data_IF_530540856304
#
_entry.id   IF_530540856304
#
_cell.length_a   1.000
_cell.length_b   1.000
_cell.length_c   1.000
_cell.angle_alpha   90.00
_cell.angle_beta   90.00
_cell.angle_gamma   90.00
#
_symmetry.space_group_name_H-M   'P 1'
#
loop_
_entity.id
_entity.type
_entity.pdbx_description
1 polymer ?
#
# COMPACT_ATOMS: atom_id res chain seq x y z
N UNK A 1 -18.57 -23.34 -2.39
CA UNK A 1 -17.92 -22.17 -3.21
C UNK A 1 -16.55 -22.16 -2.90
N UNK A 2 -14.92 -23.13 -3.77
CA UNK A 2 -14.26 -22.63 -3.38
C UNK A 2 -13.65 -21.52 -4.10
N UNK A 3 -13.18 -20.30 -3.03
CA UNK A 3 -12.71 -19.28 -3.08
C UNK A 3 -10.85 -19.52 -3.85
N UNK A 4 -11.24 -19.29 -5.48
CA UNK A 4 -10.07 -19.55 -6.05
C UNK A 4 -8.84 -19.04 -5.35
N UNK A 5 -7.92 -19.51 -4.61
CA UNK A 5 -6.96 -19.15 -4.00
C UNK A 5 -5.73 -18.73 -5.32
N UNK A 6 -5.72 -17.13 -6.47
CA UNK A 6 -4.86 -16.93 -7.51
C UNK A 6 -3.69 -17.10 -6.43
N UNK A 7 -2.56 -17.75 -7.16
CA UNK A 7 -1.16 -17.85 -6.60
C UNK A 7 -0.62 -16.27 -7.49
N UNK A 8 -0.47 -15.84 -6.32
CA UNK A 8 -0.68 -14.35 -6.82
C UNK A 8 1.21 -14.33 -6.74
N UNK A 9 1.78 -13.64 -7.63
CA UNK A 9 3.10 -13.69 -7.29
C UNK A 9 3.54 -13.02 -6.14
N UNK A 10 4.93 -13.06 -5.71
CA UNK A 10 5.23 -12.07 -4.39
C UNK A 10 4.99 -10.98 -4.40
N UNK A 11 3.91 -10.35 -3.74
CA UNK A 11 3.61 -8.64 -3.66
C UNK A 11 4.95 -8.14 -3.22
N UNK A 12 5.61 -7.45 -4.03
CA UNK A 12 6.91 -6.69 -3.49
C UNK A 12 6.46 -5.24 -4.11
N UNK A 13 6.53 -4.93 -3.01
CA UNK A 13 6.25 -3.04 -3.31
C UNK A 13 7.19 -1.87 -3.14
N UNK A 14 7.29 -1.18 -4.19
CA UNK A 14 8.36 -0.43 -5.08
C UNK A 14 7.55 1.19 -4.67
N UNK A 15 8.26 2.31 -4.29
CA UNK A 15 8.11 3.49 -4.35
C UNK A 15 7.45 3.94 -5.69
N UNK A 16 7.92 3.24 -6.98
CA UNK A 16 8.14 3.57 -8.42
C UNK A 16 6.57 3.10 -8.80
N UNK A 17 5.89 2.13 -7.90
CA UNK A 17 4.53 1.89 -8.50
C UNK A 17 3.54 2.15 -7.54
N UNK A 18 3.35 3.47 -7.88
CA UNK A 18 2.26 4.66 -7.23
C UNK A 18 1.01 4.27 -7.36
N UNK A 19 0.46 3.20 -8.61
CA UNK A 19 -0.77 2.69 -8.47
C UNK A 19 -0.72 1.50 -7.62
N UNK A 20 -0.52 0.93 -7.08
CA UNK A 20 -0.16 -0.47 -6.76
C UNK A 20 0.02 -0.19 -5.00
N UNK A 21 0.65 1.18 -4.92
CA UNK A 21 0.57 1.49 -3.41
C UNK A 21 -0.82 2.21 -2.76
N UNK A 22 -1.22 3.20 -4.12
CA UNK A 22 -2.53 3.84 -3.33
C UNK A 22 -3.30 2.43 -3.37
N UNK A 23 -4.00 1.75 -3.14
CA UNK A 23 -4.59 0.95 -3.22
C UNK A 23 -4.97 0.28 -1.77
N UNK A 24 -3.48 0.54 -0.92
CA UNK A 24 -3.18 0.82 0.55
C UNK A 24 -3.52 1.53 1.15
N UNK A 25 -3.86 3.18 0.64
CA UNK A 25 -3.58 4.09 1.05
C UNK A 25 -5.22 4.46 1.38
N UNK A 26 -5.20 5.61 2.26
CA UNK A 26 -6.91 5.69 2.52
C UNK A 26 -7.11 7.15 1.52
N UNK A 27 -8.27 6.75 0.38
CA UNK A 27 -8.38 7.93 -0.28
C UNK A 27 -8.31 9.46 0.01
N UNK A 28 -9.43 9.62 1.30
CA UNK A 28 -10.10 10.61 2.32
C UNK A 28 -9.03 11.25 2.79
N UNK A 29 -7.79 10.61 3.60
CA UNK A 29 -7.37 11.15 4.87
C UNK A 29 -5.59 11.00 4.38
N UNK A 30 -5.49 10.03 3.01
CA UNK A 30 -3.92 9.94 2.54
C UNK A 30 -3.04 9.27 3.33
N UNK A 31 -3.64 8.61 4.21
CA UNK A 31 -3.34 7.61 5.66
C UNK A 31 -2.85 6.12 4.94
N UNK A 32 -1.96 5.62 5.66
CA UNK A 32 -1.72 4.30 4.64
C UNK A 32 -2.55 3.35 6.15
N UNK A 33 -3.47 2.38 5.44
CA UNK A 33 -4.43 1.74 5.84
C UNK A 33 -3.57 0.69 7.21
N UNK A 34 -4.23 0.08 7.85
CA UNK A 34 -3.90 -0.58 8.70
C UNK A 34 -3.91 -2.19 8.40
N UNK A 35 -3.36 -2.99 8.93
CA UNK A 35 -2.77 -4.68 8.52
C UNK A 35 -4.08 -5.16 8.73
N UNK A 36 -5.37 -4.52 9.56
CA UNK A 36 -6.10 -5.75 9.42
C UNK A 36 -7.42 -5.38 8.58
N UNK A 37 -7.21 -4.03 7.93
CA UNK A 37 -7.92 -3.83 6.48
C UNK A 37 -6.53 -4.06 5.13
N UNK A 38 -5.91 -4.17 5.15
CA UNK A 38 -5.14 -4.60 4.16
C UNK A 38 -4.28 -6.46 3.95
N UNK A 39 -5.00 -6.71 4.78
CA UNK A 39 -4.35 -7.99 4.78
C UNK A 39 -3.25 -9.05 5.04
N UNK A 40 -1.90 -7.91 4.77
CA UNK A 40 -1.16 -8.07 4.53
C UNK A 40 0.17 -9.08 5.67
N UNK A 41 1.11 -9.37 5.64
CA UNK A 41 1.64 -9.60 6.36
C UNK A 41 2.73 -9.14 7.23
N UNK A 42 3.22 -9.11 8.44
CA UNK A 42 3.35 -8.10 9.05
C UNK A 42 5.12 -7.61 8.61
N UNK A 43 5.58 -8.47 7.63
CA UNK A 43 6.60 -8.24 6.60
C UNK A 43 6.23 -7.41 5.58
N UNK A 44 5.19 -7.72 4.82
CA UNK A 44 4.74 -6.95 3.99
C UNK A 44 4.26 -5.52 4.43
N UNK A 45 3.40 -5.69 5.61
CA UNK A 45 3.19 -4.06 5.75
C UNK A 45 4.63 -3.24 6.60
N UNK A 46 5.21 -3.48 6.46
CA UNK A 46 6.50 -2.69 7.07
C UNK A 46 7.31 -2.20 5.43
N UNK A 47 7.35 -3.11 4.13
CA UNK A 47 8.03 -3.03 3.57
C UNK A 47 6.65 -1.81 2.47
N UNK A 48 5.37 -1.86 2.79
CA UNK A 48 4.83 -1.40 2.18
C UNK A 48 5.00 0.37 3.05
N UNK A 49 4.96 -0.12 3.99
CA UNK A 49 5.15 1.38 4.82
C UNK A 49 6.47 2.25 4.16
N UNK A 50 7.65 1.49 4.09
CA UNK A 50 8.88 1.78 3.67
C UNK A 50 8.55 2.68 2.34
N UNK A 51 8.03 1.51 1.01
CA UNK A 51 8.14 2.43 -0.24
C UNK A 51 6.83 3.87 -0.43
N UNK A 52 5.46 3.78 0.77
CA UNK A 52 4.59 4.35 0.59
C UNK A 52 5.52 5.87 1.26
N UNK A 53 6.48 5.69 2.14
CA UNK A 53 7.10 6.98 2.64
C UNK A 53 8.12 7.37 1.71
N UNK A 54 8.51 6.52 1.06
CA UNK A 54 9.67 6.94 -0.33
C UNK A 54 9.00 7.51 -1.22
N UNK A 55 8.30 7.04 -1.28
CA UNK A 55 6.75 7.77 -2.67
C UNK A 55 6.63 9.50 -2.42
N UNK A 56 6.23 9.06 -0.70
CA UNK A 56 6.23 10.60 -0.48
C UNK A 56 6.76 11.64 -0.58
N UNK A 57 8.41 11.42 -0.15
CA UNK A 57 9.59 12.14 -0.09
C UNK A 57 9.43 12.72 -1.25
N UNK A 58 9.16 11.89 -2.48
CA UNK A 58 9.55 12.26 -3.97
C UNK A 58 8.64 12.95 -4.88
N UNK A 59 7.64 13.02 -3.75
CA UNK A 59 5.95 13.92 -4.53
C UNK A 59 5.12 12.95 -5.42
N UNK A 60 5.79 11.63 -5.34
CA UNK A 60 4.80 10.63 -6.05
C UNK A 60 3.61 10.12 -5.39
N UNK A 61 3.14 10.71 -3.85
CA UNK A 61 2.22 10.28 -3.18
C UNK A 61 1.85 12.09 -2.01
N UNK A 62 0.58 12.13 -2.04
CA UNK A 62 0.19 13.12 -0.35
C UNK A 62 0.74 12.63 0.76
N UNK A 63 0.97 13.46 1.65
CA UNK A 63 1.04 12.97 3.05
C UNK A 63 -0.20 13.25 3.73
N UNK A 64 -1.10 14.00 3.30
CA UNK A 64 -2.40 14.47 3.49
C UNK A 64 -3.24 14.62 2.27
N UNK A 65 -4.05 14.24 1.81
CA UNK A 65 -5.45 14.11 1.45
C UNK A 65 -6.23 15.33 2.01
N UNK A 66 -6.81 16.41 1.54
CA UNK A 66 -7.44 17.71 1.49
C UNK A 66 -9.06 17.66 0.76
N UNK A 67 -9.58 16.36 0.24
CA UNK A 67 -10.57 16.72 -0.81
C UNK A 67 -12.10 16.05 0.16
#
# INVERSE_FOLDING_TARGET
>A
MAKKMRKDAPVVFSYKEVKTLLRYISPVSGQIEPISKTGLSAKLQRMLAREVKRARHLALLPFVTRD
#
